data_IF_690953154204
#
_entry.id   IF_690953154204
#
_cell.length_a   1.000
_cell.length_b   1.000
_cell.length_c   1.000
_cell.angle_alpha   90.00
_cell.angle_beta   90.00
_cell.angle_gamma   90.00
#
_symmetry.space_group_name_H-M   'P 1'
#
loop_
_entity.id
_entity.type
_entity.pdbx_description
1 polymer ?
#
# COMPACT_ATOMS: atom_id res chain seq x y z
N UNK A 1 10.84 14.24 -8.89
CA UNK A 1 9.61 13.72 -9.95
C UNK A 1 8.70 15.03 -10.31
N UNK A 2 8.29 15.20 -11.83
CA UNK A 2 7.12 15.33 -12.44
C UNK A 2 5.97 15.18 -11.53
N UNK A 3 5.17 16.38 -11.50
CA UNK A 3 4.06 16.34 -10.65
C UNK A 3 3.15 15.61 -11.33
N UNK A 4 2.87 15.36 -12.86
CA UNK A 4 2.18 14.47 -13.81
C UNK A 4 2.76 13.66 -14.19
N UNK A 5 4.24 12.59 -13.49
CA UNK A 5 4.74 11.64 -14.23
C UNK A 5 3.79 10.53 -13.82
N UNK A 6 4.24 9.92 -15.35
CA UNK A 6 3.04 9.29 -15.68
C UNK A 6 3.88 7.87 -15.71
N UNK A 7 3.86 7.08 -14.97
CA UNK A 7 4.22 5.95 -14.51
C UNK A 7 4.25 5.12 -13.20
N UNK A 8 4.99 3.60 -13.45
CA UNK A 8 5.07 3.29 -11.96
C UNK A 8 5.75 3.83 -11.23
N UNK A 9 5.97 4.68 -9.92
CA UNK A 9 6.50 5.32 -9.01
C UNK A 9 6.28 4.19 -7.78
N UNK A 10 6.27 3.07 -7.44
CA UNK A 10 5.79 1.92 -6.67
C UNK A 10 7.07 0.86 -6.12
N UNK A 11 7.79 0.92 -5.26
CA UNK A 11 7.68 -0.51 -4.34
C UNK A 11 7.76 -0.49 -2.90
N UNK A 12 7.95 -2.24 -2.71
CA UNK A 12 7.10 -2.57 -1.78
C UNK A 12 8.34 -2.79 -0.44
N UNK A 13 8.35 -2.82 0.93
CA UNK A 13 8.87 -2.66 1.50
C UNK A 13 8.69 -3.51 2.88
N UNK A 14 9.10 -4.79 3.07
CA UNK A 14 8.48 -5.84 4.17
C UNK A 14 9.37 -5.33 5.46
N UNK A 15 7.69 -5.65 6.55
CA UNK A 15 8.87 -5.70 7.86
C UNK A 15 8.30 -7.05 8.25
N UNK A 16 9.05 -7.56 9.22
CA UNK A 16 9.00 -8.70 9.89
C UNK A 16 8.94 -9.12 11.14
N UNK A 17 8.36 -9.40 11.59
CA UNK A 17 8.13 -9.79 13.02
C UNK A 17 7.80 -11.67 12.94
N UNK A 18 7.67 -12.02 14.46
CA UNK A 18 7.58 -13.41 14.58
C UNK A 18 6.23 -12.89 15.42
N UNK A 19 5.12 -13.75 14.93
CA UNK A 19 3.59 -13.91 15.20
C UNK A 19 3.46 -13.97 16.51
N UNK A 20 4.23 -14.82 17.42
CA UNK A 20 4.32 -14.61 18.54
C UNK A 20 4.69 -13.12 19.23
N UNK A 21 5.42 -12.24 18.49
CA UNK A 21 5.88 -11.15 19.04
C UNK A 21 4.56 -10.16 19.37
N UNK A 22 3.98 -10.32 17.44
CA UNK A 22 3.03 -9.51 16.98
C UNK A 22 1.84 -9.70 18.30
N UNK A 23 1.33 -10.62 18.41
CA UNK A 23 0.41 -10.93 19.34
C UNK A 23 0.58 -10.36 20.70
N UNK A 24 1.78 -10.70 21.42
CA UNK A 24 2.21 -9.73 22.79
C UNK A 24 2.69 -8.76 22.63
N UNK A 25 2.18 -8.20 22.16
CA UNK A 25 2.91 -6.30 21.98
C UNK A 25 1.42 -5.78 21.93
N UNK A 26 1.73 -4.48 22.44
CA UNK A 26 0.52 -3.75 21.53
C UNK A 26 0.18 -2.62 20.00
N UNK A 27 -0.70 -2.65 19.97
CA UNK A 27 -0.58 -1.67 18.52
C UNK A 27 0.16 -0.75 18.45
N UNK A 28 0.80 0.08 19.60
CA UNK A 28 2.14 1.30 18.93
C UNK A 28 3.35 0.64 18.82
N UNK A 29 3.78 -0.27 19.58
CA UNK A 29 4.98 -1.63 18.97
C UNK A 29 4.79 -1.82 17.31
N UNK A 30 3.57 -2.11 17.01
CA UNK A 30 3.51 -2.72 15.71
C UNK A 30 3.08 -1.08 14.99
N UNK A 31 3.12 -0.29 15.20
CA UNK A 31 2.98 0.95 13.93
C UNK A 31 4.44 1.64 14.12
N UNK A 32 5.21 1.55 15.64
CA UNK A 32 6.83 1.85 15.57
C UNK A 32 7.13 0.76 14.69
N UNK A 33 7.11 -0.39 14.42
CA UNK A 33 7.77 -1.16 13.41
C UNK A 33 7.67 -0.81 12.00
N UNK A 34 6.44 -0.48 12.23
CA UNK A 34 6.14 -0.25 10.44
C UNK A 34 7.18 1.18 10.47
N UNK A 35 6.64 1.91 11.15
CA UNK A 35 6.98 3.17 10.67
C UNK A 35 8.97 3.59 10.36
N UNK A 36 9.49 3.04 11.51
CA UNK A 36 10.72 3.01 11.17
C UNK A 36 11.36 2.09 9.98
N UNK A 37 10.66 1.45 9.33
CA UNK A 37 11.15 0.69 7.91
C UNK A 37 10.64 1.64 7.14
N UNK A 38 9.34 2.73 7.26
CA UNK A 38 8.97 3.64 6.20
C UNK A 38 10.11 5.06 6.30
N UNK A 39 10.27 5.52 7.35
CA UNK A 39 11.62 6.16 7.38
C UNK A 39 12.90 5.60 7.31
N UNK A 40 12.72 4.67 7.19
CA UNK A 40 14.41 4.14 6.68
C UNK A 40 14.26 3.85 5.35
N UNK A 41 13.59 3.91 4.49
CA UNK A 41 12.43 4.17 2.56
C UNK A 41 13.26 5.53 2.41
N UNK A 42 14.59 5.87 2.33
CA UNK A 42 14.90 7.07 1.68
C UNK A 42 14.99 7.02 0.15
N UNK A 43 15.83 7.95 -0.34
CA UNK A 43 16.48 8.31 -1.45
C UNK A 43 17.46 7.22 -2.12
N UNK A 44 18.23 7.07 -1.05
CA UNK A 44 19.07 6.10 -0.84
C UNK A 44 18.80 4.87 -1.64
N UNK A 45 17.84 4.23 -0.59
CA UNK A 45 17.28 2.73 -0.73
C UNK A 45 16.11 2.99 -1.87
N UNK A 46 15.47 3.94 -2.38
CA UNK A 46 14.90 3.96 -3.04
C UNK A 46 15.53 3.49 -4.53
N UNK A 47 16.51 4.70 -4.98
CA UNK A 47 17.45 4.44 -6.18
C UNK A 47 18.23 2.96 -6.10
N UNK A 48 18.87 2.93 -4.86
CA UNK A 48 19.62 1.35 -4.93
C UNK A 48 18.82 -0.30 -5.18
N UNK A 49 17.23 0.13 -4.89
CA UNK A 49 16.02 -0.24 -5.87
C UNK A 49 15.65 -0.57 -6.87
N UNK A 50 15.87 0.57 -7.61
CA UNK A 50 16.02 0.38 -8.92
C UNK A 50 17.18 0.01 -9.71
N UNK A 51 18.45 0.22 -9.19
CA UNK A 51 19.56 -0.04 -9.76
C UNK A 51 19.81 -1.94 -9.50
N UNK A 52 19.27 -2.38 -8.41
CA UNK A 52 19.13 -3.85 -8.19
C UNK A 52 17.83 -4.66 -8.96
N UNK A 53 16.84 -3.89 -9.58
CA UNK A 53 15.81 -3.81 -10.64
C UNK A 53 16.42 -4.31 -11.89
N UNK A 54 17.38 -2.98 -12.37
CA UNK A 54 17.51 -3.23 -13.67
C UNK A 54 18.83 -4.06 -14.07
N UNK A 55 19.61 -4.38 -12.82
CA UNK A 55 20.57 -5.59 -12.81
C UNK A 55 20.11 -7.31 -13.21
N UNK A 56 19.09 -6.85 -12.19
CA UNK A 56 18.17 -8.47 -12.30
C UNK A 56 16.40 -7.74 -12.64
N UNK A 57 16.07 -8.16 -13.46
CA UNK A 57 14.41 -7.65 -13.80
C UNK A 57 13.83 -8.26 -13.43
N UNK A 58 12.78 -8.44 -12.45
CA UNK A 58 11.82 -8.79 -12.17
C UNK A 58 10.58 -8.87 -11.95
N UNK A 59 9.50 -9.32 -11.95
CA UNK A 59 7.91 -8.94 -11.89
C UNK A 59 7.36 -8.70 -10.31
N UNK A 60 6.81 -8.09 -10.41
CA UNK A 60 6.37 -7.58 -9.15
C UNK A 60 5.33 -8.25 -8.58
N UNK A 61 6.22 -8.67 -7.18
CA UNK A 61 5.38 -9.51 -6.33
C UNK A 61 4.45 -9.93 -5.91
N UNK A 62 2.98 -10.02 -6.55
CA UNK A 62 1.87 -9.92 -6.72
C UNK A 62 1.29 -11.93 -5.69
N UNK A 63 0.92 -11.89 -4.38
CA UNK A 63 0.46 -12.95 -4.00
C UNK A 63 0.84 -12.81 -2.44
N UNK A 64 0.76 -14.45 -2.07
CA UNK A 64 0.87 -14.36 -0.26
C UNK A 64 1.46 -15.71 -0.59
N UNK A 65 2.81 -16.15 -1.22
CA UNK A 65 2.96 -17.56 -1.56
C UNK A 65 3.67 -18.24 -0.32
N UNK A 66 3.53 -17.27 1.21
CA UNK A 66 4.31 -17.81 1.99
C UNK A 66 2.52 -18.30 2.96
N UNK A 67 2.03 -17.86 2.87
CA UNK A 67 0.53 -17.79 3.45
C UNK A 67 0.66 -16.58 4.89
N UNK A 68 1.52 -15.99 5.15
CA UNK A 68 2.17 -15.58 6.28
C UNK A 68 2.04 -13.57 6.44
N UNK A 69 2.35 -13.39 5.06
CA UNK A 69 2.12 -11.88 4.50
C UNK A 69 1.02 -10.82 4.87
N UNK A 70 1.07 -10.21 5.25
CA UNK A 70 0.09 -9.08 4.58
C UNK A 70 0.66 -8.02 3.71
N UNK A 71 0.04 -7.95 2.76
CA UNK A 71 0.07 -6.48 2.08
C UNK A 71 -1.16 -5.51 1.83
N UNK A 72 -0.33 -4.60 2.40
CA UNK A 72 -1.19 -3.16 2.46
C UNK A 72 -0.96 -2.21 1.06
N UNK A 73 -2.32 -2.06 0.13
CA UNK A 73 -2.13 -0.90 -0.68
C UNK A 73 -3.13 -0.34 -0.72
N UNK A 74 -2.99 0.78 -1.86
CA UNK A 74 -3.65 1.84 -1.88
C UNK A 74 -3.21 3.26 -0.76
N UNK A 75 -4.13 4.21 -0.59
CA UNK A 75 -3.85 5.03 -0.39
C UNK A 75 -4.88 6.23 0.06
N UNK A 76 -5.45 6.72 1.62
CA UNK A 76 -6.13 7.46 1.80
C UNK A 76 -5.89 9.04 0.94
N UNK A 77 -4.68 9.47 0.69
CA UNK A 77 -4.59 10.61 -0.13
C UNK A 77 -4.70 10.52 -1.87
N UNK A 78 -5.00 9.35 -1.86
CA UNK A 78 -5.71 9.51 -3.66
C UNK A 78 -7.22 10.32 -3.65
N UNK A 79 -7.29 10.47 -4.72
CA UNK A 79 -8.26 11.17 -4.40
C UNK A 79 -10.15 10.75 -5.35
N UNK A 80 -10.03 10.21 -5.06
CA UNK A 80 -10.58 8.98 -5.28
C UNK A 80 -12.52 8.87 -5.64
N UNK A 81 -12.71 10.38 -5.00
CA UNK A 81 -14.15 10.58 -5.39
C UNK A 81 -14.25 11.72 -5.96
N UNK A 82 -13.00 12.38 -6.36
CA UNK A 82 -13.00 13.58 -7.08
C UNK A 82 -13.46 13.67 -9.01
N UNK A 83 -14.03 12.67 -9.36
CA UNK A 83 -14.70 12.06 -10.94
C UNK A 83 -15.63 12.52 -10.65
N UNK A 84 -15.99 13.89 -11.03
CA UNK A 84 -17.10 14.42 -11.67
C UNK A 84 -17.62 14.47 -13.13
N UNK A 85 -18.47 13.35 -13.70
CA UNK A 85 -19.05 13.38 -15.37
C UNK A 85 -19.96 14.49 -15.51
N UNK A 86 -20.09 15.33 -14.93
CA UNK A 86 -21.87 15.92 -14.94
C UNK A 86 -22.89 14.79 -14.38
N UNK A 87 -22.69 14.17 -13.76
CA UNK A 87 -23.84 13.43 -13.25
C UNK A 87 -23.28 12.93 -11.60
N UNK A 88 -22.93 14.10 -10.97
CA UNK A 88 -22.24 14.42 -9.52
C UNK A 88 -21.65 13.46 -9.48
N UNK A 89 -20.79 13.24 -8.09
CA UNK A 89 -19.48 12.67 -7.69
C UNK A 89 -19.73 11.02 -6.90
N UNK A 90 -18.82 10.39 -7.54
CA UNK A 90 -18.83 8.90 -7.33
C UNK A 90 -19.39 8.28 -5.64
N UNK A 91 -20.38 7.56 -5.77
CA UNK A 91 -21.14 7.14 -4.66
C UNK A 91 -20.32 6.06 -3.56
N UNK A 92 -19.36 4.87 -4.35
CA UNK A 92 -18.62 4.32 -4.34
C UNK A 92 -17.34 3.53 -4.56
N UNK A 93 -16.30 3.37 -3.82
CA UNK A 93 -15.02 2.80 -4.96
C UNK A 93 -14.86 1.59 -4.56
N UNK A 94 -14.65 0.84 -5.80
CA UNK A 94 -14.39 -0.48 -5.92
C UNK A 94 -13.42 -1.37 -6.55
N UNK A 95 -12.88 -1.93 -5.86
CA UNK A 95 -11.29 -2.83 -6.28
C UNK A 95 -11.59 -4.25 -7.25
N UNK A 96 -11.40 -4.19 -8.07
CA UNK A 96 -11.65 -5.50 -9.59
C UNK A 96 -10.90 -7.01 -8.83
N UNK A 97 -11.58 -8.17 -9.19
CA UNK A 97 -10.84 -9.28 -8.77
C UNK A 97 -9.63 -9.58 -8.61
N UNK A 98 -8.77 -9.19 -10.24
CA UNK A 98 -7.88 -9.39 -10.23
C UNK A 98 -6.83 -8.77 -9.15
N UNK A 99 -7.06 -7.77 -8.05
CA UNK A 99 -5.97 -7.72 -7.28
C UNK A 99 -6.98 -7.97 -5.73
N UNK A 100 -7.83 -9.09 -6.04
CA UNK A 100 -7.86 -10.03 -4.47
C UNK A 100 -7.13 -11.43 -4.00
N UNK A 101 -5.95 -11.09 -3.31
CA UNK A 101 -5.96 -12.59 -2.86
C UNK A 101 -5.75 -12.53 -1.43
N UNK A 102 -5.56 -13.56 -1.06
CA UNK A 102 -5.42 -13.67 0.19
C UNK A 102 -4.05 -13.06 0.97
N UNK A 103 -4.01 -12.12 2.33
CA UNK A 103 -3.73 -11.59 3.00
C UNK A 103 -3.35 -9.73 2.16
N UNK A 104 -4.21 -9.81 1.01
CA UNK A 104 -3.99 -8.18 0.31
C UNK A 104 -5.49 -6.95 1.50
N UNK A 105 -4.76 -6.43 1.72
CA UNK A 105 -5.75 -5.27 2.12
C UNK A 105 -5.69 -4.27 1.25
N UNK A 106 -6.72 -3.14 0.77
CA UNK A 106 -6.64 -1.93 0.33
C UNK A 106 -7.57 -1.41 1.51
N UNK A 107 -7.09 0.23 1.63
CA UNK A 107 -7.53 1.32 2.11
C UNK A 107 -7.86 2.14 1.64
N UNK A 108 -9.20 2.69 1.21
CA UNK A 108 -9.54 4.01 0.10
C UNK A 108 -10.29 4.85 1.53
N UNK A 109 -10.05 6.26 0.81
CA UNK A 109 -11.15 7.11 1.44
C UNK A 109 -12.07 7.15 1.77
N UNK A 110 -12.90 7.42 2.83
CA UNK A 110 -14.43 7.54 3.11
C UNK A 110 -15.16 8.48 1.77
N UNK A 111 -16.13 8.44 1.75
CA UNK A 111 -16.29 9.73 0.28
C UNK A 111 -17.14 11.03 1.18
N UNK A 112 -17.56 10.86 2.27
CA UNK A 112 -17.78 12.12 2.95
C UNK A 112 -16.06 12.50 3.70
N UNK A 113 -15.12 12.41 3.50
CA UNK A 113 -13.73 13.09 3.53
C UNK A 113 -13.92 13.36 4.97
N UNK A 114 -14.70 13.13 6.18
CA UNK A 114 -14.67 13.32 7.60
C UNK A 114 -13.75 12.30 8.34
N UNK A 115 -12.77 11.45 7.64
CA UNK A 115 -11.37 10.89 7.78
C UNK A 115 -11.79 9.31 8.04
N UNK A 116 -12.77 8.94 8.00
CA UNK A 116 -13.57 7.25 7.65
C UNK A 116 -13.23 6.58 6.46
N UNK A 117 -13.06 5.52 6.55
CA UNK A 117 -11.96 4.45 5.61
C UNK A 117 -12.90 3.97 4.99
N UNK A 118 -12.86 3.16 3.33
CA UNK A 118 -13.29 2.15 2.91
C UNK A 118 -12.47 0.80 2.82
N UNK A 119 -12.57 0.01 4.14
CA UNK A 119 -11.91 -1.14 3.62
C UNK A 119 -12.53 -2.26 2.54
N UNK A 120 -11.72 -2.68 1.25
CA UNK A 120 -11.78 -3.50 0.27
C UNK A 120 -10.81 -4.79 0.78
N UNK A 121 -11.70 -5.81 0.37
CA UNK A 121 -11.05 -7.26 0.73
C UNK A 121 -11.77 -7.81 -0.84
#
# INVERSE_FOLDING_TARGET
MDSHYFGNAIQSIPTYAPAGELISRDLGWCADLLHKNVVAHDNAKVRFGVEDWEREPRLFPLGNPDGASITMGSSPRFPMYNNDFGWGRPVAVRSGKANKFDGKISAFPGREGNGSFLKNK
#
